data_IF_998767695952
#
_entry.id   IF_998767695952
#
_cell.length_a   1.000
_cell.length_b   1.000
_cell.length_c   1.000
_cell.angle_alpha   90.00
_cell.angle_beta   90.00
_cell.angle_gamma   90.00
#
_symmetry.space_group_name_H-M   'P 1'
#
loop_
_entity.id
_entity.type
_entity.pdbx_description
1 polymer ?
#
# COMPACT_ATOMS: atom_id res chain seq x y z
N UNK A 1 1.10 1.04 -6.52
CA UNK A 1 -0.10 1.61 -7.23
C UNK A 1 -1.27 1.01 -7.74
N UNK A 2 -0.89 -0.38 -8.56
CA UNK A 2 -1.62 -1.38 -8.35
C UNK A 2 -2.83 -1.56 -7.58
N UNK A 3 -2.62 -1.38 -5.95
CA UNK A 3 -3.33 -1.81 -5.29
C UNK A 3 -4.10 -0.62 -4.67
N UNK A 4 -5.19 0.20 -4.96
CA UNK A 4 -5.94 1.05 -4.87
C UNK A 4 -6.38 0.75 -3.20
N UNK A 5 -6.28 1.35 -2.13
CA UNK A 5 -6.26 1.07 -0.90
C UNK A 5 -7.45 1.27 -0.36
N UNK A 6 -7.74 -0.55 -0.03
CA UNK A 6 -9.14 -1.04 0.24
C UNK A 6 -9.77 0.21 0.66
N UNK A 7 -9.00 0.53 2.35
CA UNK A 7 -9.97 0.94 3.23
C UNK A 7 -10.51 2.71 2.96
N UNK A 8 -9.78 3.32 1.97
CA UNK A 8 -10.55 4.67 1.11
C UNK A 8 -11.64 4.18 1.13
N UNK A 9 -11.96 2.76 0.24
CA UNK A 9 -13.71 2.60 0.01
C UNK A 9 -14.42 2.07 1.35
N UNK A 10 -14.13 1.47 2.27
CA UNK A 10 -14.21 1.27 3.39
C UNK A 10 -14.51 1.96 4.27
N UNK A 11 -13.95 2.93 4.30
CA UNK A 11 -13.91 4.16 5.51
C UNK A 11 -15.20 4.98 4.73
N UNK A 12 -15.01 5.83 3.50
CA UNK A 12 -16.00 6.58 3.01
C UNK A 12 -16.68 6.25 2.33
N UNK A 13 -16.88 4.97 1.41
CA UNK A 13 -17.83 4.41 0.77
C UNK A 13 -17.52 4.57 -0.95
N UNK A 14 -18.39 3.66 -1.56
CA UNK A 14 -17.75 3.47 -2.94
C UNK A 14 -17.91 4.85 -4.15
N UNK A 15 -18.91 5.70 -3.15
CA UNK A 15 -18.65 6.69 -4.32
C UNK A 15 -18.09 8.03 -4.34
N UNK A 16 -17.21 7.91 -5.50
CA UNK A 16 -16.51 8.91 -5.71
C UNK A 16 -16.47 10.95 -5.16
N UNK A 17 -18.11 10.77 -5.72
CA UNK A 17 -18.63 12.31 -5.22
C UNK A 17 -18.55 12.34 -3.73
N UNK A 18 -18.98 11.45 -3.47
CA UNK A 18 -19.07 11.88 -1.25
C UNK A 18 -18.09 11.11 -1.00
N UNK A 19 -16.52 10.63 -1.68
CA UNK A 19 -15.42 10.28 -0.73
C UNK A 19 -14.10 10.99 -1.82
N UNK A 20 -13.98 11.94 -1.79
CA UNK A 20 -12.89 12.77 -1.76
C UNK A 20 -11.70 12.07 -1.87
N UNK A 21 -11.47 11.56 -1.24
CA UNK A 21 -9.82 10.34 -0.71
C UNK A 21 -10.51 9.11 -2.26
N UNK A 22 -11.30 8.79 -2.20
CA UNK A 22 -11.50 7.98 -3.28
C UNK A 22 -11.04 8.59 -4.79
N UNK A 23 -11.78 9.78 -4.81
CA UNK A 23 -11.78 11.06 -5.96
C UNK A 23 -9.94 11.03 -6.69
N UNK A 24 -9.12 11.38 -5.49
CA UNK A 24 -8.13 11.45 -5.99
C UNK A 24 -6.86 10.48 -6.13
N UNK A 25 -7.77 9.27 -5.55
CA UNK A 25 -7.05 8.13 -6.00
C UNK A 25 -7.04 7.60 -7.25
N UNK A 26 -8.44 7.70 -8.06
CA UNK A 26 -9.42 7.36 -9.29
C UNK A 26 -8.43 8.68 -10.40
N UNK A 27 -8.32 9.52 -9.73
CA UNK A 27 -7.65 10.54 -10.80
C UNK A 27 -6.19 10.23 -10.86
N UNK A 28 -5.30 9.88 -10.01
CA UNK A 28 -3.81 9.51 -9.67
C UNK A 28 -3.84 8.16 -10.58
N UNK A 29 -4.66 7.48 -10.58
CA UNK A 29 -5.16 6.03 -11.52
C UNK A 29 -5.23 6.08 -12.72
N UNK A 30 -6.00 7.05 -13.57
CA UNK A 30 -5.98 8.24 -14.70
C UNK A 30 -4.50 8.23 -14.98
N UNK A 31 -4.15 9.01 -14.37
CA UNK A 31 -2.48 10.15 -14.47
C UNK A 31 -1.32 8.37 -15.01
N UNK A 32 -1.64 7.44 -14.59
CA UNK A 32 -0.92 6.48 -14.63
C UNK A 32 -1.23 5.39 -16.15
N UNK A 33 -2.08 5.63 -16.32
CA UNK A 33 -2.77 4.45 -17.11
C UNK A 33 -3.01 3.55 -16.86
N UNK A 34 -3.95 3.61 -15.51
CA UNK A 34 -4.15 2.19 -14.52
C UNK A 34 -5.60 1.40 -15.68
N UNK A 35 -5.38 0.72 -15.93
CA UNK A 35 -6.73 -0.06 -16.99
C UNK A 35 -7.88 0.20 -16.31
N UNK A 36 -9.13 0.51 -16.94
CA UNK A 36 -10.66 0.89 -16.41
C UNK A 36 -10.78 -0.48 -15.60
N UNK A 37 -10.87 -1.53 -15.67
CA UNK A 37 -11.63 -3.06 -15.63
C UNK A 37 -9.91 -3.21 -14.18
N UNK A 38 -9.43 -2.89 -14.35
CA UNK A 38 -8.43 -3.25 -12.72
C UNK A 38 -8.82 -1.94 -12.02
N UNK A 39 -9.37 -0.97 -11.92
CA UNK A 39 -10.22 -0.34 -11.59
C UNK A 39 -11.25 -0.22 -10.34
N UNK A 40 -12.23 -1.01 -11.49
CA UNK A 40 -13.77 -1.11 -11.36
C UNK A 40 -13.49 -2.75 -10.32
N UNK A 41 -12.28 -3.71 -10.81
CA UNK A 41 -12.19 -5.19 -10.11
C UNK A 41 -11.85 -4.67 -8.67
N UNK A 42 -11.12 -3.29 -8.36
CA UNK A 42 -10.27 -3.49 -7.11
C UNK A 42 -11.34 -2.55 -6.36
N UNK A 43 -12.14 -2.03 -6.37
CA UNK A 43 -13.72 -1.06 -6.17
C UNK A 43 -14.14 -2.10 -5.73
N UNK A 44 -14.76 -2.71 -6.54
CA UNK A 44 -15.85 -4.09 -6.13
C UNK A 44 -15.40 -4.86 -4.87
N UNK A 45 -13.82 -5.35 -4.80
CA UNK A 45 -13.19 -5.94 -4.03
C UNK A 45 -13.68 -5.11 -2.71
N UNK A 46 -12.62 -4.31 -2.81
CA UNK A 46 -12.86 -3.26 -1.63
C UNK A 46 -13.92 -2.81 -0.76
N UNK A 47 -15.09 -2.96 -1.68
CA UNK A 47 -16.81 -2.88 -0.93
C UNK A 47 -17.10 -4.51 -0.51
N UNK A 48 -16.57 -5.57 -0.92
CA UNK A 48 -17.08 -6.91 -0.11
C UNK A 48 -16.60 -6.89 0.75
N UNK A 49 -17.83 -7.36 1.83
CA UNK A 49 -17.19 -8.09 3.39
C UNK A 49 -16.49 -9.44 3.30
N UNK A 50 -16.09 -9.39 4.26
CA UNK A 50 -15.06 -10.77 4.78
C UNK A 50 -14.07 -9.88 4.26
N UNK A 51 -13.69 -9.33 3.74
CA UNK A 51 -11.49 -9.39 3.19
C UNK A 51 -11.03 -9.22 4.45
N UNK A 52 -10.00 -9.72 4.45
CA UNK A 52 -8.92 -9.51 5.66
C UNK A 52 -8.71 -7.95 5.90
N UNK A 53 -8.67 -7.80 6.68
CA UNK A 53 -7.88 -6.19 6.93
C UNK A 53 -6.45 -6.09 6.50
N UNK A 54 -6.35 -5.06 5.58
CA UNK A 54 -5.03 -4.64 5.13
C UNK A 54 -4.27 -3.76 6.44
N UNK A 55 -3.18 -4.04 6.99
CA UNK A 55 -2.34 -3.57 7.65
C UNK A 55 -1.11 -2.64 6.82
N UNK A 56 -1.49 -1.63 7.54
CA UNK A 56 -0.69 -0.54 7.48
C UNK A 56 0.81 -0.28 7.91
N UNK A 57 2.01 -0.63 7.86
CA UNK A 57 3.19 -0.67 8.44
C UNK A 57 4.17 0.17 8.03
N UNK A 58 5.18 1.10 8.46
CA UNK A 58 6.36 1.96 8.17
C UNK A 58 7.51 1.02 8.66
N UNK A 59 8.42 0.70 7.80
CA UNK A 59 9.83 0.01 8.20
C UNK A 59 10.78 1.35 7.51
N UNK A 60 11.84 1.54 8.66
CA UNK A 60 12.59 3.02 8.29
C UNK A 60 14.08 1.73 7.99
N UNK A 61 14.76 2.00 6.74
CA UNK A 61 15.96 1.24 6.36
C UNK A 61 17.05 2.12 6.16
N UNK A 62 18.24 1.89 6.16
CA UNK A 62 19.59 2.44 5.68
C UNK A 62 19.95 1.87 4.40
N UNK A 63 20.64 2.40 3.80
CA UNK A 63 20.82 2.00 2.20
C UNK A 63 22.54 2.68 2.30
N UNK A 64 23.32 2.05 1.29
CA UNK A 64 24.61 2.97 1.40
C UNK A 64 24.70 4.93 1.14
N UNK A 65 25.79 4.80 2.48
CA UNK A 65 26.56 6.13 2.65
C UNK A 65 25.76 6.34 4.19
N UNK A 66 24.56 5.63 4.10
CA UNK A 66 23.65 5.98 5.47
C UNK A 66 22.57 6.70 5.56
N UNK A 67 22.04 6.71 4.13
CA UNK A 67 21.39 7.61 3.50
C UNK A 67 19.75 6.93 4.36
N UNK A 68 18.44 7.23 4.67
CA UNK A 68 17.23 6.82 5.44
C UNK A 68 16.35 7.08 4.25
N UNK A 69 15.79 5.44 4.75
CA UNK A 69 14.35 5.51 3.44
C UNK A 69 13.33 5.23 4.54
N UNK A 70 12.29 5.37 4.31
CA UNK A 70 10.90 4.68 4.59
C UNK A 70 10.10 4.33 3.93
N UNK A 71 9.96 2.56 4.15
CA UNK A 71 9.34 1.95 3.42
C UNK A 71 7.70 1.89 3.59
N UNK A 72 6.70 1.90 3.54
CA UNK A 72 5.11 1.74 3.37
C UNK A 72 4.81 1.10 2.94
N UNK A 73 4.10 -0.19 3.61
CA UNK A 73 3.61 -1.44 2.79
C UNK A 73 2.49 -1.51 3.52
N UNK A 74 1.61 -1.92 2.49
CA UNK A 74 -0.03 -2.27 2.93
C UNK A 74 -0.13 -4.10 2.58
N UNK A 75 -0.18 -4.58 3.75
CA UNK A 75 -0.31 -6.05 3.36
C UNK A 75 -1.69 -6.65 4.26
N UNK A 76 -1.50 -7.97 4.18
CA UNK A 76 -3.00 -8.72 4.67
C UNK A 76 -2.14 -9.70 5.78
N UNK A 77 -0.83 -9.92 5.29
CA UNK A 77 0.12 -10.46 6.14
C UNK A 77 1.62 -10.52 6.44
N UNK A 78 1.90 -9.97 8.04
CA UNK A 78 2.79 -8.60 8.48
C UNK A 78 4.05 -9.59 8.07
N UNK A 79 4.32 -10.68 8.94
CA UNK A 79 5.18 -12.11 8.68
C UNK A 79 5.52 -12.08 7.02
N UNK A 80 5.16 -12.27 6.10
CA UNK A 80 5.03 -12.41 4.79
C UNK A 80 5.57 -10.79 4.55
N UNK A 81 5.20 -9.91 4.65
CA UNK A 81 5.83 -8.27 4.27
C UNK A 81 7.09 -8.40 4.60
N UNK A 82 7.15 -8.05 6.22
CA UNK A 82 8.80 -7.92 6.71
C UNK A 82 9.49 -8.87 6.05
N UNK A 83 9.66 -9.75 5.90
CA UNK A 83 10.57 -11.22 5.13
C UNK A 83 11.03 -10.58 3.47
N UNK A 84 9.76 -9.78 2.95
CA UNK A 84 9.74 -9.56 1.43
C UNK A 84 10.85 -8.29 1.69
N UNK A 85 10.48 -7.40 2.44
CA UNK A 85 10.85 -5.83 2.57
C UNK A 85 12.63 -6.58 2.84
N UNK A 86 12.84 -6.98 3.89
CA UNK A 86 14.58 -7.47 4.78
C UNK A 86 14.78 -8.21 3.89
N UNK A 87 14.66 -8.54 2.59
CA UNK A 87 14.95 -9.50 1.38
C UNK A 87 15.54 -8.52 0.34
N UNK A 88 14.38 -7.84 0.04
CA UNK A 88 14.74 -6.35 -0.81
C UNK A 88 15.81 -5.34 -0.08
N UNK A 89 15.71 -5.14 0.53
CA UNK A 89 16.78 -4.24 1.77
C UNK A 89 18.08 -5.05 1.37
N UNK A 90 18.24 -5.94 1.98
CA UNK A 90 19.09 -7.05 1.63
C UNK A 90 20.18 -6.92 0.88
N UNK A 91 19.20 -7.62 -0.46
CA UNK A 91 19.84 -7.32 -1.77
C UNK A 91 20.14 -5.91 -2.61
N UNK A 92 19.71 -4.98 -2.17
CA UNK A 92 20.37 -3.58 -2.49
C UNK A 92 21.59 -3.65 -1.62
N UNK A 93 22.09 -4.02 -0.68
CA UNK A 93 22.96 -3.73 0.31
C UNK A 93 22.82 -2.79 1.30
N UNK A 94 21.46 -2.37 1.71
CA UNK A 94 21.09 -1.95 2.71
C UNK A 94 20.63 -2.62 4.05
N UNK A 95 20.38 -2.06 5.48
CA UNK A 95 20.31 -2.73 6.23
C UNK A 95 18.18 -2.13 7.13
N UNK A 96 17.83 -2.89 7.40
CA UNK A 96 16.72 -2.39 8.24
C UNK A 96 16.94 -1.79 9.42
N UNK A 97 16.10 -0.65 9.83
CA UNK A 97 16.33 -0.04 11.05
C UNK A 97 15.88 -1.19 12.09
N UNK A 98 16.50 -1.11 13.09
CA UNK A 98 16.06 -1.73 14.37
C UNK A 98 14.78 -0.58 15.14
N UNK A 99 13.66 -1.31 15.37
CA UNK A 99 12.65 -1.02 15.72
C UNK A 99 13.24 -0.58 17.24
N UNK A 100 13.03 0.67 17.97
CA UNK A 100 13.55 0.57 19.21
C UNK A 100 12.36 0.19 19.77
N UNK A 101 13.00 -0.54 20.55
CA UNK A 101 11.51 -1.38 22.05
C UNK A 101 10.77 -0.72 22.34
#
# INVERSE_FOLDING_TARGET
>A
LTKLPPESVRKGGPNPISNPALATILEKAKELDVPKDIVERNMKKASEKGQEDYIEKFYEVYGYGGVGFVVEVLTDKLNRAVAAVRSAVKDCGGKMATAAS
#
